data_IF_702952925363
#
_entry.id   IF_702952925363
#
_cell.length_a   1.000
_cell.length_b   1.000
_cell.length_c   1.000
_cell.angle_alpha   90.00
_cell.angle_beta   90.00
_cell.angle_gamma   90.00
#
_symmetry.space_group_name_H-M   'P 1'
#
loop_
_entity.id
_entity.type
_entity.pdbx_description
1 polymer ?
#
# COMPACT_ATOMS: atom_id res chain seq x y z
N UNK A 1 2.07 -26.48 -10.26
CA UNK A 1 1.21 -27.03 -10.68
C UNK A 1 0.65 -25.21 -11.46
N UNK A 2 -0.36 -24.62 -10.56
CA UNK A 2 -1.06 -23.68 -11.10
C UNK A 2 -0.04 -22.60 -11.38
N UNK A 3 1.24 -22.20 -10.89
CA UNK A 3 1.60 -21.41 -11.45
C UNK A 3 2.98 -21.03 -12.79
N UNK A 4 2.48 -22.30 -13.38
CA UNK A 4 3.33 -22.70 -15.07
C UNK A 4 1.77 -22.63 -15.59
N UNK A 5 0.70 -23.23 -14.97
CA UNK A 5 -0.37 -23.49 -15.98
C UNK A 5 -0.88 -21.76 -15.93
N UNK A 6 -0.77 -20.99 -15.14
CA UNK A 6 -1.57 -19.45 -15.42
C UNK A 6 -0.51 -18.73 -15.68
N UNK A 7 1.16 -19.03 -16.17
CA UNK A 7 2.19 -18.30 -16.55
C UNK A 7 2.76 -16.99 -15.39
N UNK A 8 2.34 -17.53 -14.26
CA UNK A 8 2.81 -16.64 -12.88
C UNK A 8 4.21 -16.82 -12.58
N UNK A 9 4.87 -15.84 -12.38
CA UNK A 9 6.34 -15.92 -12.12
C UNK A 9 6.55 -16.04 -10.73
N UNK A 10 5.66 -15.80 -9.90
CA UNK A 10 5.77 -16.13 -8.52
C UNK A 10 4.15 -16.25 -7.82
N UNK A 11 3.90 -16.77 -6.67
CA UNK A 11 3.02 -16.43 -5.76
C UNK A 11 1.83 -15.31 -6.06
N UNK A 12 0.79 -15.39 -6.38
CA UNK A 12 -0.19 -14.11 -6.49
C UNK A 12 -0.55 -13.70 -4.92
N UNK A 13 -0.66 -12.48 -4.70
CA UNK A 13 -1.81 -12.46 -3.26
C UNK A 13 -0.66 -12.85 -2.28
N UNK A 14 0.18 -12.82 -2.02
CA UNK A 14 1.20 -13.12 -0.65
C UNK A 14 0.34 -12.89 0.33
N UNK A 15 0.77 -12.88 1.96
CA UNK A 15 0.20 -12.39 2.91
C UNK A 15 1.56 -11.11 2.81
N UNK A 16 2.86 -11.35 2.64
CA UNK A 16 3.79 -10.58 3.28
C UNK A 16 3.20 -9.38 1.85
N UNK A 17 2.93 -8.13 2.62
CA UNK A 17 2.78 -7.19 1.81
C UNK A 17 4.39 -6.36 1.35
N UNK A 18 4.53 -6.34 -0.10
CA UNK A 18 5.80 -5.98 -0.42
C UNK A 18 5.89 -4.58 -1.18
N UNK A 19 6.11 -3.38 -0.26
CA UNK A 19 5.83 -1.92 -0.46
C UNK A 19 6.63 -1.71 -2.00
N UNK A 20 7.46 -2.20 -2.34
CA UNK A 20 7.53 -2.00 -4.14
C UNK A 20 6.56 -2.07 -5.29
N UNK A 21 5.85 -2.95 -4.46
CA UNK A 21 4.72 -3.45 -5.74
C UNK A 21 3.31 -3.11 -5.35
N UNK A 22 3.10 -1.61 -4.27
CA UNK A 22 2.29 -1.24 -4.26
C UNK A 22 1.85 -0.39 -5.85
N UNK A 23 0.56 -0.10 -6.25
CA UNK A 23 0.30 0.54 -7.05
C UNK A 23 0.46 2.14 -7.25
N UNK A 24 1.45 2.63 -7.78
CA UNK A 24 1.38 4.41 -7.40
C UNK A 24 0.57 5.21 -8.51
N UNK A 25 -0.56 5.14 -8.02
CA UNK A 25 -1.83 5.94 -8.11
C UNK A 25 -1.91 7.23 -7.47
N UNK A 26 -2.62 8.58 -8.09
CA UNK A 26 -2.28 9.95 -7.54
C UNK A 26 -2.47 9.89 -6.05
N UNK A 27 -3.55 9.16 -5.54
CA UNK A 27 -4.13 8.64 -3.97
C UNK A 27 -3.40 8.25 -2.93
N UNK A 28 -2.61 7.43 -3.35
CA UNK A 28 -1.56 6.60 -2.91
C UNK A 28 -0.42 8.06 -2.42
N UNK A 29 0.14 8.56 -3.93
CA UNK A 29 1.15 9.30 -3.69
C UNK A 29 0.60 10.25 -2.36
N UNK A 30 -0.29 11.26 -2.82
CA UNK A 30 -0.95 11.70 -1.92
C UNK A 30 -1.08 11.40 -0.52
N UNK A 31 -0.99 10.66 -0.29
CA UNK A 31 -1.57 9.71 1.45
C UNK A 31 0.09 9.70 1.90
N UNK A 32 1.18 9.34 0.89
CA UNK A 32 2.69 9.07 0.97
C UNK A 32 3.14 9.98 1.76
N UNK A 33 2.56 11.33 0.86
CA UNK A 33 3.28 12.63 0.75
C UNK A 33 2.59 13.53 2.74
N UNK A 34 1.13 13.11 2.96
CA UNK A 34 0.61 13.60 4.46
C UNK A 34 1.46 12.43 5.12
N UNK A 35 1.50 10.90 5.37
CA UNK A 35 2.26 10.68 6.01
C UNK A 35 3.16 11.17 6.29
N UNK A 36 4.36 11.09 5.18
CA UNK A 36 5.77 11.88 5.51
C UNK A 36 5.70 13.17 5.85
N UNK A 37 4.99 14.70 5.84
CA UNK A 37 4.42 15.45 6.60
C UNK A 37 4.59 15.19 7.98
N UNK A 38 3.09 14.73 8.41
CA UNK A 38 3.17 13.80 10.13
C UNK A 38 3.93 13.38 10.49
N UNK A 39 4.89 12.45 9.83
CA UNK A 39 6.21 11.81 10.33
C UNK A 39 7.43 13.29 10.94
N UNK A 40 7.41 14.06 9.76
CA UNK A 40 8.58 15.06 10.04
C UNK A 40 8.01 15.96 10.64
N UNK A 41 7.09 16.64 11.41
CA UNK A 41 5.84 17.08 12.35
C UNK A 41 5.93 16.84 13.53
N UNK A 42 6.36 15.34 13.59
CA UNK A 42 5.60 14.86 14.85
C UNK A 42 4.72 14.70 15.39
N UNK A 43 3.57 15.48 14.55
CA UNK A 43 2.39 15.02 14.84
C UNK A 43 1.42 13.70 14.84
N UNK A 44 0.01 14.53 14.87
CA UNK A 44 -0.89 13.01 14.89
C UNK A 44 -1.66 13.30 13.50
N UNK A 45 -1.90 12.49 12.98
CA UNK A 45 -2.70 12.55 11.58
C UNK A 45 -3.98 11.53 11.67
N UNK A 46 -5.06 12.08 10.95
CA UNK A 46 -6.46 10.67 10.79
C UNK A 46 -6.19 10.63 9.24
N UNK A 47 -6.48 9.41 9.05
CA UNK A 47 -6.60 9.13 7.75
C UNK A 47 -7.86 8.06 7.40
N UNK A 48 -8.24 8.95 6.65
CA UNK A 48 -10.00 8.35 6.21
C UNK A 48 -10.13 8.19 5.10
N UNK A 49 -11.32 7.39 4.83
CA UNK A 49 -11.87 6.73 3.92
C UNK A 49 -12.78 5.41 3.91
N UNK A 50 -13.15 4.95 2.88
CA UNK A 50 -14.52 3.50 3.10
C UNK A 50 -13.88 2.41 3.33
N UNK A 51 -14.33 1.61 3.64
CA UNK A 51 -13.72 -0.16 3.66
C UNK A 51 -13.29 -0.42 2.57
N UNK A 52 -11.99 -0.83 3.13
CA UNK A 52 -11.41 -1.23 1.26
C UNK A 52 -10.16 -0.27 0.86
N UNK A 53 -10.61 1.01 1.44
CA UNK A 53 -9.61 1.80 0.72
C UNK A 53 -8.20 1.98 0.39
N UNK A 54 -7.69 0.68 1.02
CA UNK A 54 -6.09 0.86 1.14
C UNK A 54 -5.54 1.53 2.23
N UNK A 55 -6.57 2.58 3.79
CA UNK A 55 -5.88 2.66 4.26
C UNK A 55 -4.61 2.09 5.52
N UNK A 56 -5.04 0.52 5.51
CA UNK A 56 -3.85 -0.04 6.43
C UNK A 56 -3.24 -0.32 5.41
N UNK A 57 -3.15 -0.50 3.98
CA UNK A 57 -2.04 -0.67 3.52
C UNK A 57 -0.80 0.57 3.40
N UNK A 58 -1.38 1.55 3.22
CA UNK A 58 -0.82 3.11 3.12
C UNK A 58 0.05 3.37 4.11
N UNK A 59 -0.16 2.59 5.58
CA UNK A 59 0.32 2.71 6.59
C UNK A 59 1.77 1.81 6.87
N UNK A 60 1.70 0.58 6.11
CA UNK A 60 2.77 -0.06 6.05
C UNK A 60 3.87 -0.22 5.30
N UNK A 61 3.60 1.23 4.07
CA UNK A 61 5.45 1.45 3.49
C UNK A 61 5.77 2.44 4.50
#
# INVERSE_FOLDING_TARGET
>A
MYKTFYSLSREPFSKETNPPEAYQGASYQEALAALDYVKRTRGIGLLIGEPGAGKTFALRV
#
